data_IF_006842648753
#
_entry.id   IF_006842648753
#
_cell.length_a   1.000
_cell.length_b   1.000
_cell.length_c   1.000
_cell.angle_alpha   90.00
_cell.angle_beta   90.00
_cell.angle_gamma   90.00
#
_symmetry.space_group_name_H-M   'P 1'
#
loop_
_entity.id
_entity.type
_entity.pdbx_description
1 polymer ?
#
# COMPACT_ATOMS: atom_id res chain seq x y z
N UNK A 1 -23.30 -17.09 -19.94
CA UNK A 1 -23.84 -16.35 -18.86
C UNK A 1 -23.13 -15.76 -17.93
N UNK A 2 -23.37 -14.45 -17.33
CA UNK A 2 -22.35 -13.68 -16.52
C UNK A 2 -23.44 -13.54 -15.62
N UNK A 3 -23.36 -14.37 -14.25
CA UNK A 3 -24.60 -14.10 -13.19
C UNK A 3 -23.94 -12.74 -12.47
N UNK A 4 -25.26 -12.44 -12.11
CA UNK A 4 -25.14 -11.58 -11.60
C UNK A 4 -24.40 -11.06 -10.30
N UNK A 5 -22.87 -10.40 -10.34
CA UNK A 5 -21.80 -11.08 -9.06
C UNK A 5 -22.41 -9.74 -8.25
N UNK A 6 -22.41 -8.36 -8.77
CA UNK A 6 -22.60 -7.59 -8.18
C UNK A 6 -24.48 -7.60 -7.08
N UNK A 7 -24.17 -7.35 -6.06
CA UNK A 7 -25.35 -6.99 -5.22
C UNK A 7 -25.05 -5.67 -4.88
N UNK A 8 -26.61 -4.64 -4.95
CA UNK A 8 -26.93 -3.58 -4.53
C UNK A 8 -27.45 -4.07 -2.81
N UNK A 9 -26.47 -3.29 -2.48
CA UNK A 9 -26.49 -2.96 -0.77
C UNK A 9 -26.93 -1.19 -0.55
N UNK A 10 -28.55 -1.29 -0.15
CA UNK A 10 -28.56 0.36 0.73
C UNK A 10 -28.07 0.88 2.19
N UNK A 11 -27.23 -0.31 2.93
CA UNK A 11 -26.15 0.27 3.69
C UNK A 11 -25.16 -0.41 3.63
N UNK A 12 -24.07 0.13 3.87
CA UNK A 12 -22.55 -0.34 3.76
C UNK A 12 -22.69 -1.86 4.68
N UNK A 13 -22.13 -2.91 3.79
CA UNK A 13 -22.17 -4.17 4.14
C UNK A 13 -21.50 -4.67 5.11
N UNK A 14 -20.13 -3.89 4.51
CA UNK A 14 -18.75 -4.10 5.85
C UNK A 14 -18.70 -2.96 6.72
N UNK A 15 -20.20 -2.90 7.46
CA UNK A 15 -19.72 -2.31 8.92
C UNK A 15 -18.95 -3.43 10.32
N UNK A 16 -17.70 -2.42 10.74
CA UNK A 16 -16.57 -2.95 11.11
C UNK A 16 -16.73 -2.68 12.77
N UNK A 17 -17.25 -2.92 13.53
CA UNK A 17 -15.97 -2.63 15.10
C UNK A 17 -14.79 -2.19 15.04
N UNK A 18 -14.55 -1.44 15.06
CA UNK A 18 -12.69 -1.34 15.84
C UNK A 18 -12.47 -0.23 16.56
N UNK A 19 -11.58 -0.74 18.04
CA UNK A 19 -11.02 -0.16 19.28
C UNK A 19 -10.22 0.97 18.87
N UNK A 20 -9.52 0.69 18.08
CA UNK A 20 -8.28 1.61 17.13
C UNK A 20 -8.52 1.97 15.82
N UNK A 21 -8.31 3.01 15.11
CA UNK A 21 -7.97 3.33 13.81
C UNK A 21 -7.13 3.98 13.60
N UNK A 22 -6.19 3.39 13.17
CA UNK A 22 -5.23 4.07 12.30
C UNK A 22 -5.35 4.32 10.89
N UNK A 23 -5.29 5.93 10.57
CA UNK A 23 -5.34 6.32 8.94
C UNK A 23 -4.22 6.46 8.15
N UNK A 24 -4.70 5.51 7.12
CA UNK A 24 -3.71 6.43 6.23
C UNK A 24 -4.00 6.91 5.08
N UNK A 25 -3.34 8.36 5.11
CA UNK A 25 -3.93 9.42 3.91
C UNK A 25 -3.07 9.42 2.37
N UNK A 26 -4.36 8.41 1.54
CA UNK A 26 -3.65 8.56 0.13
C UNK A 26 -3.25 10.71 -0.45
N UNK A 27 -2.31 11.31 -0.34
CA UNK A 27 -2.20 12.46 -0.61
C UNK A 27 -1.17 12.48 -2.13
N UNK A 28 -1.63 11.51 -3.16
CA UNK A 28 -0.26 11.71 -4.07
C UNK A 28 -0.99 12.94 -5.15
N UNK A 29 -0.63 13.47 -5.27
CA UNK A 29 -0.64 15.00 -6.53
C UNK A 29 -0.35 14.30 -8.01
N UNK A 30 -0.77 15.15 -8.89
CA UNK A 30 -0.65 14.53 -10.11
C UNK A 30 0.49 14.07 -11.17
N UNK A 31 1.34 14.08 -10.44
CA UNK A 31 2.87 13.52 -10.94
C UNK A 31 3.27 12.46 -10.14
N UNK A 32 2.85 12.42 -8.53
CA UNK A 32 2.85 11.21 -8.04
C UNK A 32 1.54 10.00 -8.89
N UNK A 33 0.28 10.38 -8.88
CA UNK A 33 -0.54 9.07 -9.76
C UNK A 33 -0.22 9.60 -11.09
N UNK A 34 0.80 10.39 -12.02
CA UNK A 34 1.74 9.56 -13.22
C UNK A 34 1.96 8.55 -13.30
N UNK A 35 3.10 8.91 -11.53
CA UNK A 35 4.30 7.58 -11.83
C UNK A 35 3.55 5.81 -11.38
N UNK A 36 3.10 6.57 -10.06
CA UNK A 36 1.70 5.07 -9.77
C UNK A 36 1.12 4.62 -10.30
N UNK A 37 0.45 5.06 -11.80
CA UNK A 37 -0.33 4.44 -12.84
C UNK A 37 0.35 4.39 -14.17
N UNK A 38 1.38 4.61 -14.44
CA UNK A 38 1.99 4.81 -16.08
C UNK A 38 3.43 4.17 -15.75
N UNK A 39 4.15 4.61 -14.23
CA UNK A 39 5.29 4.35 -14.47
C UNK A 39 5.87 3.03 -13.92
N UNK A 40 4.88 2.51 -12.61
CA UNK A 40 4.77 1.30 -11.87
C UNK A 40 4.28 0.25 -12.62
N UNK A 41 5.08 -0.71 -12.93
CA UNK A 41 4.43 -2.15 -13.11
C UNK A 41 3.06 -2.61 -11.51
N UNK A 42 2.26 -3.30 -12.23
CA UNK A 42 1.42 -3.57 -11.53
C UNK A 42 1.63 -4.38 -10.26
N UNK A 43 3.07 -4.95 -10.36
CA UNK A 43 2.94 -5.29 -8.87
C UNK A 43 3.95 -4.97 -8.00
N UNK A 44 4.23 -3.53 -8.36
CA UNK A 44 5.08 -2.78 -7.86
C UNK A 44 3.97 -1.72 -7.21
N UNK A 45 2.64 -1.41 -7.43
CA UNK A 45 1.30 -0.76 -6.98
C UNK A 45 1.06 -1.16 -6.09
N UNK A 46 0.67 -3.07 -6.47
CA UNK A 46 0.10 -3.92 -5.12
C UNK A 46 1.03 -3.60 -3.91
N UNK A 47 2.53 -3.73 -4.15
CA UNK A 47 3.61 -4.07 -3.09
C UNK A 47 3.14 -2.60 -2.01
N UNK A 48 3.46 -1.73 -2.96
CA UNK A 48 3.61 -0.06 -2.45
C UNK A 48 1.92 -0.36 -1.79
N UNK A 49 0.73 -0.36 -1.82
CA UNK A 49 -0.71 -0.75 -1.50
C UNK A 49 -0.31 -1.23 0.43
N UNK A 50 0.35 -2.67 -0.14
CA UNK A 50 0.75 -3.55 0.75
C UNK A 50 1.29 -2.56 2.35
N UNK A 51 2.03 -2.18 1.64
CA UNK A 51 3.05 -0.99 2.61
C UNK A 51 2.56 -0.18 3.45
N UNK A 52 1.48 -0.05 2.14
CA UNK A 52 0.60 1.65 3.38
C UNK A 52 -0.39 0.95 3.98
N UNK A 53 -0.81 -0.08 3.64
CA UNK A 53 -1.66 -0.96 4.62
C UNK A 53 -0.82 -1.01 6.18
N UNK A 54 0.70 -0.90 6.17
CA UNK A 54 1.06 -1.69 7.51
C UNK A 54 1.99 -0.26 7.54
N UNK A 55 1.74 1.07 6.96
CA UNK A 55 2.20 2.37 7.69
C UNK A 55 1.67 2.62 8.77
N UNK A 56 3.22 3.03 9.85
CA UNK A 56 2.84 3.13 10.70
C UNK A 56 2.90 4.82 11.71
N UNK A 57 2.69 5.60 12.41
CA UNK A 57 2.62 6.56 12.66
C UNK A 57 4.11 7.82 12.15
N UNK A 58 5.34 6.55 12.43
CA UNK A 58 6.01 7.49 12.04
C UNK A 58 6.55 7.30 10.75
N UNK A 59 5.81 7.05 10.09
CA UNK A 59 5.67 7.05 8.34
C UNK A 59 6.95 6.04 7.56
N UNK A 60 6.82 5.00 8.47
CA UNK A 60 7.15 3.65 7.63
C UNK A 60 6.46 2.34 7.88
N UNK A 61 6.99 1.98 6.96
CA UNK A 61 6.51 -0.23 7.22
C UNK A 61 7.04 -0.81 7.59
N UNK A 62 6.44 -2.41 8.02
CA UNK A 62 7.26 -2.80 8.54
C UNK A 62 6.47 -4.31 7.26
N UNK A 63 7.65 -4.85 6.37
CA UNK A 63 6.81 -5.86 5.75
C UNK A 63 8.31 -6.83 5.40
N UNK A 64 8.61 -8.34 5.52
CA UNK A 64 8.89 -9.25 4.76
C UNK A 64 8.96 -9.22 3.60
N UNK A 65 10.02 -9.98 2.71
CA UNK A 65 9.23 -9.83 0.93
C UNK A 65 9.36 -11.16 1.26
N UNK A 66 9.24 -12.36 2.07
CA UNK A 66 8.38 -13.34 2.69
C UNK A 66 6.62 -13.47 2.47
N UNK A 67 6.91 -12.51 3.67
CA UNK A 67 5.27 -11.72 4.18
C UNK A 67 4.74 -11.07 3.13
N UNK A 68 5.06 -10.50 2.30
CA UNK A 68 4.47 -9.81 1.28
C UNK A 68 4.31 -10.35 -0.36
N UNK A 69 5.69 -11.12 -0.43
CA UNK A 69 4.82 -12.43 -1.56
C UNK A 69 3.96 -13.58 -1.10
N UNK A 70 3.96 -13.86 -0.07
CA UNK A 70 2.48 -14.69 0.66
C UNK A 70 1.50 -13.73 1.00
N UNK A 71 1.33 -12.32 0.99
CA UNK A 71 0.02 -11.51 1.07
C UNK A 71 -0.41 -11.12 -0.65
N UNK A 72 0.94 -10.87 -1.56
CA UNK A 72 0.10 -10.46 -2.91
C UNK A 72 0.08 -12.13 -3.76
N UNK A 73 0.28 -13.47 -2.92
CA UNK A 73 -0.01 -14.54 -3.26
C UNK A 73 1.17 -14.80 -4.75
N UNK A 74 2.13 -14.58 -4.85
CA UNK A 74 3.41 -14.35 -5.98
C UNK A 74 4.51 -14.76 -5.27
N UNK A 75 5.76 -14.78 -6.38
CA UNK A 75 7.08 -15.30 -6.04
C UNK A 75 7.82 -13.96 -5.78
N UNK A 76 8.56 -14.30 -4.47
CA UNK A 76 9.12 -13.21 -3.92
C UNK A 76 10.76 -12.99 -4.72
N UNK A 77 10.72 -13.24 -5.75
CA UNK A 77 12.01 -12.41 -6.93
C UNK A 77 10.77 -11.16 -7.54
N UNK A 78 9.44 -11.24 -8.04
CA UNK A 78 8.75 -10.25 -8.51
C UNK A 78 8.57 -9.35 -7.28
N UNK A 79 8.11 -9.87 -6.10
CA UNK A 79 8.21 -8.89 -4.93
C UNK A 79 9.55 -8.22 -4.81
N UNK A 80 10.79 -8.51 -5.14
CA UNK A 80 11.85 -7.84 -5.19
C UNK A 80 12.24 -6.93 -6.00
N UNK A 81 12.00 -7.20 -7.32
CA UNK A 81 11.75 -6.64 -8.37
C UNK A 81 10.51 -4.97 -8.37
N UNK A 82 9.93 -5.35 -8.06
CA UNK A 82 8.57 -4.40 -7.47
C UNK A 82 9.68 -3.30 -6.26
N UNK A 83 10.12 -3.83 -4.84
CA UNK A 83 10.67 -3.20 -4.44
C UNK A 83 11.91 -2.33 -4.33
N UNK A 84 12.44 -2.82 -6.12
CA UNK A 84 13.73 -2.14 -6.15
C UNK A 84 13.48 -1.16 -7.12
N UNK A 85 12.11 -1.26 -8.27
CA UNK A 85 11.23 -0.35 -8.62
C UNK A 85 10.77 0.79 -7.97
N UNK A 86 9.82 0.59 -6.94
CA UNK A 86 9.41 1.77 -5.87
C UNK A 86 10.59 2.49 -5.65
N UNK A 87 11.69 1.76 -5.20
CA UNK A 87 13.04 3.08 -4.43
C UNK A 87 13.60 3.39 -5.88
N UNK A 88 14.07 2.56 -7.07
CA UNK A 88 13.79 3.50 -8.32
C UNK A 88 13.11 4.86 -8.70
N UNK A 89 12.01 4.83 -8.32
CA UNK A 89 11.49 5.92 -8.52
C UNK A 89 10.89 6.62 -6.78
N UNK A 90 12.11 6.89 -6.09
CA UNK A 90 12.02 7.16 -4.71
C UNK A 90 10.44 7.42 -4.26
N UNK A 91 9.67 6.36 -4.36
CA UNK A 91 8.20 5.96 -3.52
C UNK A 91 8.48 5.54 -2.49
N UNK A 92 9.66 4.58 -2.05
CA UNK A 92 10.18 4.42 -1.05
C UNK A 92 11.53 4.45 -0.94
N UNK A 93 12.00 4.53 0.43
CA UNK A 93 13.73 4.14 1.07
C UNK A 93 13.71 2.94 1.99
N UNK A 94 14.68 2.25 1.59
CA UNK A 94 14.96 1.08 2.58
C UNK A 94 15.40 1.85 4.25
N UNK A 95 14.92 1.82 5.53
CA UNK A 95 15.37 2.25 6.50
C UNK A 95 16.11 1.07 7.29
N UNK A 96 15.47 -0.31 7.44
CA UNK A 96 16.20 -1.34 8.07
C UNK A 96 16.10 -2.55 6.85
N UNK A 97 16.51 -3.78 7.40
CA UNK A 97 16.12 -5.43 7.43
C UNK A 97 14.64 -5.28 7.28
N UNK A 98 13.56 -5.20 6.18
CA UNK A 98 12.03 -5.41 5.92
C UNK A 98 11.21 -4.11 6.36
N UNK A 99 12.09 -2.99 6.88
CA UNK A 99 11.29 -1.87 6.63
C UNK A 99 11.95 -0.83 6.25
N UNK A 100 10.82 -0.18 5.29
CA UNK A 100 10.81 0.79 4.40
C UNK A 100 10.10 2.00 4.92
N UNK A 101 10.68 3.64 4.31
CA UNK A 101 9.89 4.98 4.70
C UNK A 101 9.14 4.64 3.63
N UNK A 102 8.28 5.15 3.37
CA UNK A 102 7.03 5.53 2.31
C UNK A 102 7.09 6.87 2.02
N UNK A 103 6.96 7.74 0.91
CA UNK A 103 6.85 9.24 0.14
C UNK A 103 5.64 9.33 0.78
N UNK A 104 5.74 10.45 1.61
CA UNK A 104 4.84 11.01 2.53
C UNK A 104 4.03 12.09 2.00
N UNK A 105 3.93 12.40 0.62
CA UNK A 105 3.51 13.39 -0.62
C UNK A 105 2.53 12.42 -1.50
N UNK A 106 2.60 10.75 -1.05
CA UNK A 106 2.05 9.40 -1.59
C UNK A 106 0.64 8.80 -0.77
N UNK A 107 1.65 8.67 0.44
CA UNK A 107 0.89 8.24 1.56
C UNK A 107 1.60 9.05 2.86
N UNK A 108 0.58 9.13 3.14
CA UNK A 108 0.57 9.89 5.27
C UNK A 108 0.17 9.09 6.15
N UNK A 109 0.59 9.12 7.46
CA UNK A 109 -0.04 8.72 8.90
C UNK A 109 -0.84 9.69 9.00
N UNK A 110 -1.74 9.83 9.33
CA UNK A 110 -2.88 10.41 10.27
C UNK A 110 -3.21 10.30 11.41
N UNK A 111 -2.79 10.88 12.58
CA UNK A 111 -3.01 11.55 13.92
C UNK A 111 -4.58 11.77 14.30
N UNK A 112 -5.48 11.18 14.88
CA UNK A 112 -6.76 11.89 15.11
C UNK A 112 -6.44 11.82 16.48
N UNK A 113 -6.28 13.53 16.77
CA UNK A 113 -6.41 13.56 18.21
C UNK A 113 -8.00 14.03 18.56
N UNK A 114 -8.30 13.58 19.51
CA UNK A 114 -9.66 13.38 20.01
C UNK A 114 -10.05 14.34 20.92
#
# INVERSE_FOLDING_TARGET
>A
MAANVLQNHNRNPYGSYKDKQHLVLFTADDFYMSLLLFRCSPIALRVMLVLASKLNADGYATASLAELAKSLRTNPSYVNKAILELAKYELIQKKKRSEYWIQPDVFRPALIEV
#
